data_IF_852111174933
#
_entry.id   IF_852111174933
#
_cell.length_a   1.000
_cell.length_b   1.000
_cell.length_c   1.000
_cell.angle_alpha   90.00
_cell.angle_beta   90.00
_cell.angle_gamma   90.00
#
_symmetry.space_group_name_H-M   'P 1'
#
loop_
_entity.id
_entity.type
_entity.pdbx_description
1 polymer ?
#
# COMPACT_ATOMS: atom_id res chain seq x y z
N UNK A 1 -3.70 10.67 1.01
CA UNK A 1 -3.09 10.57 1.42
C UNK A 1 -3.47 11.29 2.50
N UNK A 2 -3.49 12.65 2.33
CA UNK A 2 -3.96 13.65 3.33
C UNK A 2 -5.13 13.52 4.00
N UNK A 3 -6.03 12.50 3.58
CA UNK A 3 -7.15 12.29 4.26
C UNK A 3 -7.12 11.21 5.32
N UNK A 4 -6.15 10.33 5.31
CA UNK A 4 -5.53 9.26 5.87
C UNK A 4 -4.78 10.14 7.27
N UNK A 5 -3.58 11.15 7.37
CA UNK A 5 -2.82 12.16 7.84
C UNK A 5 -3.65 12.90 9.27
N UNK A 6 -4.55 13.29 8.48
CA UNK A 6 -5.84 14.09 9.42
C UNK A 6 -6.44 13.29 10.32
N UNK A 7 -6.72 11.97 10.08
CA UNK A 7 -7.44 10.86 10.98
C UNK A 7 -6.38 10.76 12.04
N UNK A 8 -4.70 10.21 11.31
CA UNK A 8 -4.09 10.30 12.29
C UNK A 8 -3.89 10.91 13.29
N UNK A 9 -3.92 12.45 12.94
CA UNK A 9 -3.69 13.48 13.49
C UNK A 9 -5.05 13.77 14.51
N UNK A 10 -6.31 13.79 14.57
CA UNK A 10 -7.21 13.21 15.19
C UNK A 10 -7.10 12.03 16.40
N UNK A 11 -6.05 11.10 15.97
CA UNK A 11 -5.97 10.13 16.97
C UNK A 11 -7.12 9.03 16.62
N UNK A 12 -7.54 9.19 15.48
CA UNK A 12 -8.72 7.60 15.02
C UNK A 12 -8.18 6.73 14.43
N UNK A 13 -6.50 6.64 14.25
CA UNK A 13 -5.64 5.84 13.86
C UNK A 13 -4.35 5.88 14.74
N UNK A 14 -3.62 5.21 14.41
CA UNK A 14 -2.47 5.04 15.20
C UNK A 14 -1.23 5.76 14.67
N UNK A 15 -1.86 5.85 13.05
CA UNK A 15 -0.54 6.40 12.17
C UNK A 15 -0.63 6.15 10.02
N UNK A 16 0.00 6.88 9.35
CA UNK A 16 0.47 6.13 8.30
C UNK A 16 1.55 5.59 8.19
N UNK A 17 1.70 5.30 7.83
CA UNK A 17 2.96 4.64 7.06
C UNK A 17 3.60 5.43 6.17
N UNK A 18 5.16 5.55 6.11
CA UNK A 18 5.76 6.06 5.59
C UNK A 18 5.88 5.60 3.81
N UNK A 19 6.06 4.60 3.62
CA UNK A 19 5.78 3.91 2.24
C UNK A 19 4.97 3.82 1.69
N UNK A 20 4.50 4.10 0.69
CA UNK A 20 2.79 3.92 -0.49
C UNK A 20 3.53 3.55 -1.57
N UNK A 21 3.03 2.51 -2.33
CA UNK A 21 2.80 1.66 -3.10
C UNK A 21 1.99 1.79 -4.65
N UNK A 22 2.32 2.07 -5.36
CA UNK A 22 1.42 2.35 -6.97
C UNK A 22 2.20 1.62 -7.90
N UNK A 23 1.00 0.31 -8.57
CA UNK A 23 1.07 0.11 -9.96
C UNK A 23 0.30 0.36 -11.23
N UNK A 24 1.93 0.49 -12.02
CA UNK A 24 1.12 1.36 -13.76
C UNK A 24 0.30 0.40 -14.14
N UNK A 25 -1.31 0.91 -14.95
CA UNK A 25 -2.12 0.12 -15.07
C UNK A 25 -1.73 -0.59 -16.38
N UNK A 26 -0.61 -0.37 -16.92
CA UNK A 26 -0.58 -0.72 -18.81
C UNK A 26 0.48 -2.42 -18.23
N UNK A 27 -0.13 -3.28 -17.89
CA UNK A 27 0.55 -4.39 -17.04
C UNK A 27 0.41 -5.29 -18.55
N UNK A 28 1.18 -6.65 -18.36
CA UNK A 28 0.65 -7.52 -19.15
C UNK A 28 -0.50 -8.29 -18.43
N UNK A 29 -1.80 -8.67 -19.68
CA UNK A 29 -2.85 -9.39 -19.75
C UNK A 29 -2.64 -10.44 -18.48
N UNK A 30 -1.73 -10.87 -17.93
CA UNK A 30 -1.49 -12.00 -17.02
C UNK A 30 -0.95 -11.41 -15.18
N UNK A 31 -0.44 -10.10 -15.45
CA UNK A 31 -0.06 -9.49 -14.13
C UNK A 31 0.94 -9.98 -13.57
N UNK A 32 1.57 -10.87 -14.34
CA UNK A 32 2.22 -11.79 -13.89
C UNK A 32 3.93 -11.28 -13.06
N UNK A 33 3.99 -9.89 -13.53
CA UNK A 33 5.51 -9.47 -12.61
C UNK A 33 4.58 -9.07 -11.08
N UNK A 34 3.17 -8.34 -11.32
CA UNK A 34 3.26 -7.89 -9.87
C UNK A 34 2.62 -8.99 -9.34
N UNK A 35 2.34 -10.03 -9.45
CA UNK A 35 1.37 -11.04 -8.99
C UNK A 35 2.79 -12.14 -8.40
N UNK A 36 4.35 -12.20 -9.03
CA UNK A 36 5.17 -13.29 -8.39
C UNK A 36 6.25 -12.67 -8.24
N UNK A 37 6.20 -11.36 -8.10
CA UNK A 37 7.37 -10.40 -7.35
C UNK A 37 7.35 -9.34 -6.88
N UNK A 38 6.51 -7.96 -7.55
CA UNK A 38 6.64 -6.72 -6.71
C UNK A 38 5.59 -6.53 -6.31
N UNK A 39 4.24 -7.45 -6.06
CA UNK A 39 3.11 -7.49 -5.05
C UNK A 39 3.87 -7.93 -3.78
N UNK A 40 3.88 -9.67 -3.79
CA UNK A 40 4.76 -9.89 -2.73
C UNK A 40 5.74 -9.31 -2.28
N UNK A 41 6.47 -8.60 -2.35
CA UNK A 41 8.11 -7.89 -2.37
C UNK A 41 7.43 -6.64 -1.46
N UNK A 42 6.40 -5.77 -1.83
CA UNK A 42 5.91 -5.12 -1.22
C UNK A 42 5.02 -5.07 0.12
N UNK A 43 4.48 -6.43 -0.09
CA UNK A 43 3.49 -6.97 0.81
C UNK A 43 4.41 -7.40 2.23
N UNK A 44 5.54 -8.07 1.94
CA UNK A 44 6.60 -8.11 3.02
C UNK A 44 7.23 -6.52 3.49
N UNK A 45 7.43 -5.74 2.53
CA UNK A 45 8.17 -4.68 2.97
C UNK A 45 6.77 -3.97 4.13
N UNK A 46 5.59 -4.40 3.84
CA UNK A 46 4.56 -3.58 4.86
C UNK A 46 4.51 -4.62 5.84
N UNK A 47 4.74 -5.54 6.62
CA UNK A 47 4.67 -6.54 7.44
C UNK A 47 5.83 -5.83 8.44
N UNK A 48 7.05 -5.97 7.78
CA UNK A 48 8.27 -5.62 8.58
C UNK A 48 7.93 -4.17 8.92
N UNK A 49 6.96 -3.15 8.19
CA UNK A 49 7.01 -1.73 8.62
C UNK A 49 5.54 -1.46 9.54
N UNK A 50 5.27 -2.89 10.48
CA UNK A 50 4.03 -3.00 10.78
C UNK A 50 2.76 -2.60 10.84
N UNK A 51 2.63 -2.49 9.07
CA UNK A 51 1.04 -2.27 8.94
C UNK A 51 0.08 -2.99 8.94
N UNK A 52 -1.11 -2.42 10.01
CA UNK A 52 -2.45 -3.33 10.17
C UNK A 52 -3.14 -3.46 9.15
N UNK A 53 -3.33 -2.54 8.46
CA UNK A 53 -4.65 -1.80 7.26
C UNK A 53 -3.74 -1.66 6.04
N UNK A 54 -4.00 -2.22 4.96
CA UNK A 54 -3.98 -2.17 3.80
C UNK A 54 -5.04 -1.11 3.17
N UNK A 55 -5.03 -0.24 2.15
CA UNK A 55 -5.92 0.65 1.32
C UNK A 55 -5.95 0.57 0.16
N UNK A 56 -6.26 -0.29 -0.89
CA UNK A 56 -6.24 -0.52 -2.18
C UNK A 56 -7.45 0.23 -2.94
N UNK A 57 -6.96 1.40 -3.67
CA UNK A 57 -7.80 2.11 -5.08
C UNK A 57 -7.33 1.93 -5.86
N UNK A 58 -8.80 1.37 -7.08
CA UNK A 58 -8.49 1.21 -8.65
C UNK A 58 -8.53 2.68 -9.16
N UNK A 59 -7.75 2.55 -10.21
CA UNK A 59 -7.97 4.18 -10.95
C UNK A 59 -8.96 3.64 -12.10
#
# INVERSE_FOLDING_TARGET
>A
IDRLEELADQGVIGGVADSHYSFAGNQSETVSEIRLDSGPLCAREMLEEGVDVVLLTGT
#
